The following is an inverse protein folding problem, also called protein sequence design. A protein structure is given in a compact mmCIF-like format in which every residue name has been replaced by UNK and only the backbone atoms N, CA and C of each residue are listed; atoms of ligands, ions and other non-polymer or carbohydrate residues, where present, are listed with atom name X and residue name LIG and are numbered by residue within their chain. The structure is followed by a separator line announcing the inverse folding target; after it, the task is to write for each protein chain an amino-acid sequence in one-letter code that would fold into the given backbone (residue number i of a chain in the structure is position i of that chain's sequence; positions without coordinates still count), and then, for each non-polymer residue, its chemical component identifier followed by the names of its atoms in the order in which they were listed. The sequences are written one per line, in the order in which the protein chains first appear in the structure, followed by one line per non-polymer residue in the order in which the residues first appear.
data_IF_936532298679
#
_entry.id   IF_936532298679
#
_cell.length_a   1.000
_cell.length_b   1.000
_cell.length_c   1.000
_cell.angle_alpha   90.00
_cell.angle_beta   90.00
_cell.angle_gamma   90.00
#
_symmetry.space_group_name_H-M   'P 1'
#
loop_
_entity.id
_entity.type
_entity.pdbx_description
1 polymer ?
#
# COMPACT_ATOMS: atom_id res chain seq x y z
N UNK A 1 6.33 -3.31 6.36
CA UNK A 1 5.14 -3.89 6.47
C UNK A 1 4.66 -2.92 5.68
N UNK A 2 4.93 -1.55 5.62
CA UNK A 2 4.17 -0.39 5.27
C UNK A 2 4.33 -0.22 3.72
N UNK A 3 5.64 -0.58 3.00
CA UNK A 3 5.29 -0.67 1.36
C UNK A 3 4.36 -1.82 0.87
N UNK A 4 4.77 -3.17 1.02
CA UNK A 4 4.36 -4.07 1.01
C UNK A 4 2.89 -4.60 1.25
N UNK A 5 2.22 -3.96 2.56
CA UNK A 5 1.40 -4.03 2.95
C UNK A 5 0.33 -3.32 2.16
N UNK A 6 0.64 -1.79 1.95
CA UNK A 6 0.01 -1.10 1.08
C UNK A 6 -0.48 -1.04 -0.17
N UNK A 7 1.20 -1.45 -0.82
CA UNK A 7 0.45 -2.55 -1.75
C UNK A 7 -0.71 -3.67 -2.07
N UNK A 8 -0.36 -4.45 -1.39
CA UNK A 8 -0.91 -6.00 -1.17
C UNK A 8 -2.59 -5.28 -0.62
N UNK A 9 -3.01 -4.34 0.01
CA UNK A 9 -4.08 -3.83 0.40
C UNK A 9 -4.86 -3.45 -0.66
N UNK A 10 -4.09 -2.30 -1.83
CA UNK A 10 -4.98 -1.39 -2.73
C UNK A 10 -5.19 -2.49 -3.90
N UNK A 11 -4.30 -3.13 -4.47
CA UNK A 11 -4.19 -3.04 -5.83
C UNK A 11 -5.36 -4.36 -6.55
N UNK A 12 -6.00 -4.99 -5.38
CA UNK A 12 -6.81 -5.82 -6.14
C UNK A 12 -8.12 -5.15 -5.95
N UNK A 13 -8.31 -3.93 -5.37
CA UNK A 13 -9.66 -3.29 -5.13
C UNK A 13 -9.63 -2.08 -6.59
N UNK A 14 -8.41 -1.55 -6.51
CA UNK A 14 -8.02 -0.40 -7.35
C UNK A 14 -8.32 -1.04 -8.49
N UNK A 15 -7.61 -2.12 -9.20
CA UNK A 15 -7.22 -3.14 -10.47
C UNK A 15 -8.95 -2.89 -10.90
N UNK A 16 -10.11 -3.27 -9.78
CA UNK A 16 -11.43 -3.05 -9.79
C UNK A 16 -12.33 -2.06 -10.60
N UNK A 17 -11.58 -1.27 -9.92
CA UNK A 17 -12.14 0.27 -10.12
C UNK A 17 -11.25 0.63 -11.43
N UNK A 18 -10.99 -0.11 -12.09
CA UNK A 18 -10.63 -0.04 -13.46
C UNK A 18 -9.03 0.59 -13.42
N UNK A 19 -8.52 1.27 -12.35
CA UNK A 19 -7.14 0.92 -12.42
C UNK A 19 -6.22 0.14 -13.16
N UNK A 20 -5.02 0.67 -13.89
CA UNK A 20 -4.11 -0.30 -13.87
C UNK A 20 -2.20 -0.39 -13.51
N UNK A 21 -2.04 0.81 -13.19
CA UNK A 21 -0.92 1.32 -12.74
C UNK A 21 -0.92 1.85 -11.45
N UNK A 22 0.06 2.08 -10.11
CA UNK A 22 0.10 2.51 -8.99
C UNK A 22 0.12 3.77 -9.24
N UNK A 23 1.29 4.88 -10.11
CA UNK A 23 0.75 5.80 -10.57
C UNK A 23 -0.65 6.49 -10.50
N UNK A 24 -1.38 6.36 -11.34
CA UNK A 24 -2.94 6.42 -11.64
C UNK A 24 -3.73 6.37 -10.30
N UNK A 25 -3.38 5.08 -9.64
CA UNK A 25 -4.56 5.48 -8.09
C UNK A 25 -3.69 6.62 -6.91
N UNK A 26 -2.77 6.86 -7.20
CA UNK A 26 -1.67 8.12 -6.52
C UNK A 26 -2.96 9.31 -6.36
N UNK A 27 -3.57 9.52 -7.80
CA UNK A 27 -4.19 10.12 -8.09
C UNK A 27 -5.71 10.67 -8.59
N UNK A 28 -6.23 8.89 -7.59
CA UNK A 28 -7.13 8.67 -7.18
C UNK A 28 -7.48 9.65 -5.83
N UNK A 29 -8.24 9.89 -5.39
CA UNK A 29 -8.55 10.40 -4.01
C UNK A 29 -9.15 9.17 -3.35
N UNK A 30 -9.63 8.50 -3.65
CA UNK A 30 -10.63 7.76 -3.08
C UNK A 30 -9.68 6.38 -2.42
N UNK A 31 -9.12 5.72 -3.66
CA UNK A 31 -7.95 4.94 -3.98
C UNK A 31 -6.82 4.97 -2.72
N UNK A 32 -6.33 6.18 -3.08
CA UNK A 32 -4.48 6.95 -2.36
C UNK A 32 -5.35 7.27 -0.82
N UNK A 33 -6.68 8.06 -0.74
CA UNK A 33 -7.66 7.84 0.84
C UNK A 33 -7.20 6.63 1.15
N UNK A 34 -8.36 5.67 0.95
CA UNK A 34 -7.90 4.32 1.36
C UNK A 34 -6.10 3.71 1.61
N UNK A 35 -5.47 4.03 0.73
CA UNK A 35 -4.23 3.48 1.26
C UNK A 35 -3.57 3.92 2.50
N UNK A 36 -4.03 5.19 2.25
CA UNK A 36 -3.35 6.08 3.74
C UNK A 36 -3.65 6.00 4.96
N UNK A 37 -5.24 6.00 5.06
CA UNK A 37 -5.96 4.89 6.33
C UNK A 37 -4.95 3.89 6.68
N UNK A 38 -5.40 2.96 5.46
CA UNK A 38 -4.17 1.20 5.49
C UNK A 38 -3.11 1.64 6.23
N UNK A 39 -2.30 2.33 5.74
CA UNK A 39 -0.90 2.88 5.99
C UNK A 39 -1.27 3.47 7.39
N UNK A 40 -1.65 4.81 7.91
CA UNK A 40 -1.19 5.38 8.93
C UNK A 40 -1.65 4.89 10.67
N UNK A 41 -3.21 4.40 9.87
CA UNK A 41 -4.27 4.12 11.07
C UNK A 41 -4.46 2.50 11.52
N UNK A 42 -3.63 1.72 10.29
CA UNK A 42 -4.09 0.04 10.70
C UNK A 42 -2.66 -0.28 10.70
N UNK A 43 -1.35 -0.15 9.76
CA UNK A 43 -0.12 -0.63 9.60
C UNK A 43 0.87 -0.19 10.71
N UNK A 44 1.24 1.21 10.79
CA UNK A 44 2.14 1.79 11.25
C UNK A 44 1.65 1.86 13.12
N UNK A 45 0.21 1.57 13.59
CA UNK A 45 0.44 1.47 14.90
C UNK A 45 0.49 0.12 15.28
N UNK A 46 0.89 -0.82 14.77
CA UNK A 46 1.38 -2.33 14.71
C UNK A 46 2.58 -2.12 15.23
N UNK A 47 3.47 -1.96 14.75
CA UNK A 47 4.95 -1.99 14.39
C UNK A 47 5.45 -1.22 15.40
N UNK A 48 6.72 -2.01 16.24
CA UNK A 48 7.48 -1.86 17.25
C UNK A 48 8.51 -1.02 17.29
N UNK A 49 9.03 -0.14 16.09
CA UNK A 49 9.58 1.16 15.69
C UNK A 49 9.08 2.31 16.05
N UNK A 50 10.28 3.25 16.04
CA UNK A 50 9.82 4.78 16.42
C UNK A 50 9.52 4.98 15.47
N UNK A 51 8.10 5.55 15.79
CA UNK A 51 7.27 6.54 15.19
C UNK A 51 7.45 7.15 14.27
N UNK A 52 8.18 8.09 14.30
CA UNK A 52 9.00 9.17 13.36
C UNK A 52 9.50 8.46 12.21
N UNK A 53 10.33 7.12 12.79
CA UNK A 53 11.19 6.51 11.01
C UNK A 53 10.30 5.93 10.55
N UNK A 54 8.69 5.77 11.36
CA UNK A 54 7.39 4.91 10.43
C UNK A 54 6.72 5.88 9.27
N UNK A 55 6.92 6.92 9.99
CA UNK A 55 6.54 8.16 8.88
C UNK A 55 6.95 8.36 8.05
N UNK A 56 8.51 9.06 8.50
CA UNK A 56 9.51 9.12 7.08
C UNK A 56 9.37 7.81 6.02
N UNK A 57 9.79 7.12 6.55
CA UNK A 57 9.35 5.31 5.55
C UNK A 57 7.76 5.84 4.77
N UNK A 58 6.73 5.95 5.38
CA UNK A 58 5.81 6.04 4.70
C UNK A 58 5.41 7.23 3.70
N UNK A 59 6.65 8.27 4.15
CA UNK A 59 6.11 9.65 3.27
C UNK A 59 6.91 9.21 2.06
N UNK A 60 8.47 8.55 2.32
CA UNK A 60 8.72 7.84 0.84
C UNK A 60 8.34 7.27 0.60
N UNK A 61 7.43 5.65 0.78
CA UNK A 61 6.83 5.53 0.02
C UNK A 61 5.95 5.80 -0.91
N UNK A 62 5.19 6.78 -0.38
CA UNK A 62 4.51 7.42 -1.05
C UNK A 62 4.95 8.34 -1.84
N UNK A 63 6.05 8.82 -2.10
CA UNK A 63 6.36 9.34 -3.31
C UNK A 63 7.14 8.81 -4.11
N UNK A 64 7.70 7.57 -3.83
CA UNK A 64 7.78 6.05 -4.69
C UNK A 64 6.43 5.72 -5.42
N UNK A 65 5.54 6.11 -4.86
CA UNK A 65 4.79 5.10 -5.48
C UNK A 65 3.56 6.39 -6.67
N UNK A 66 4.08 8.00 -6.15
CA UNK A 66 4.25 8.86 -7.28
C UNK A 66 5.05 8.99 -8.73
N UNK A 67 5.77 7.97 -8.62
CA UNK A 67 7.07 7.99 -9.74
C UNK A 67 6.35 8.25 -11.14
N UNK A 68 6.82 9.34 -11.83
CA UNK A 68 6.30 9.69 -13.42
C UNK A 68 6.78 8.68 -14.21
N UNK A 69 7.70 8.26 -13.81
CA UNK A 69 8.94 7.34 -15.21
C UNK A 69 8.54 5.78 -15.03
N UNK A 70 7.87 5.38 -13.74
CA UNK A 70 7.37 4.06 -13.61
C UNK A 70 6.14 3.77 -13.70
N UNK A 71 5.96 2.57 -14.54
CA UNK A 71 4.37 2.26 -14.58
C UNK A 71 4.34 0.82 -13.74
N UNK A 72 4.41 0.65 -12.38
CA UNK A 72 4.15 -0.49 -11.78
C UNK A 72 2.46 -1.05 -11.48
N UNK A 73 2.71 -2.37 -12.49
CA UNK A 73 1.41 -3.07 -12.83
C UNK A 73 0.63 -3.26 -11.84
N UNK A 74 -0.78 -3.16 -11.97
CA UNK A 74 -1.64 -3.49 -10.28
C UNK A 74 -1.50 -5.50 -10.70
N UNK A 75 -1.96 -5.77 -12.08
CA UNK A 75 -1.66 -7.17 -11.99
C UNK A 75 -0.40 -8.07 -12.04
N UNK A 76 0.54 -7.08 -12.17
CA UNK A 76 2.09 -7.64 -11.59
C UNK A 76 1.90 -7.84 -10.26
N UNK A 77 1.63 -6.51 -9.24
CA UNK A 77 1.77 -6.63 -7.64
C UNK A 77 0.78 -7.97 -7.16
N UNK A 78 -0.22 -8.24 -8.10
CA UNK A 78 -1.53 -8.90 -7.56
C UNK A 78 -1.31 -10.12 -7.22
N UNK A 79 0.01 -10.44 -8.45
CA UNK A 79 0.32 -12.07 -8.26
C UNK A 79 0.58 -12.59 -7.08
N UNK A 80 0.17 -13.89 -6.80
CA UNK A 80 0.15 -14.61 -5.46
C UNK A 80 -0.63 -13.73 -4.34
N UNK A 81 -1.56 -13.62 -4.56
CA UNK A 81 -2.19 -11.91 -3.63
C UNK A 81 -2.93 -12.81 -2.50
N UNK A 82 -3.09 -14.58 -2.11
CA UNK A 82 -3.72 -14.76 -1.14
C UNK A 82 -2.45 -15.14 -0.49
N UNK A 83 -1.26 -15.58 -0.54
CA UNK A 83 -0.07 -15.94 0.43
C UNK A 83 0.57 -14.44 0.52
N UNK A 84 0.28 -13.57 -0.53
CA UNK A 84 1.34 -12.08 -0.02
C UNK A 84 0.08 -11.34 1.28
N UNK A 85 -1.21 -11.15 1.10
CA UNK A 85 -1.89 -10.99 1.51
C UNK A 85 -1.49 -11.46 3.63
N UNK A 86 -1.44 -12.96 3.71
CA UNK A 86 -1.14 -13.60 4.74
C UNK A 86 -0.09 -13.09 5.36
N UNK A 87 0.94 -13.01 4.79
CA UNK A 87 2.56 -12.43 5.00
C UNK A 87 2.41 -10.73 5.76
N UNK A 88 1.45 -10.46 4.64
CA UNK A 88 2.09 -8.73 4.21
C UNK A 88 0.60 -7.91 5.27
N UNK A 89 -0.60 -8.04 5.66
CA UNK A 89 -1.77 -7.92 5.83
C UNK A 89 -1.82 -8.23 6.90
N UNK A 90 -2.25 -9.54 7.37
CA UNK A 90 -2.88 -10.28 8.28
C UNK A 90 -2.29 -10.32 9.43
N UNK A 91 -0.92 -9.78 9.83
CA UNK A 91 -0.23 -9.38 10.83
C UNK A 91 -0.96 -8.16 11.30
N UNK A 92 -1.82 -7.43 10.83
CA UNK A 92 -1.73 -5.76 10.91
C UNK A 92 -3.13 -6.16 12.15
N UNK A 93 -3.94 -7.67 11.54
CA UNK A 93 -5.47 -7.95 11.99
C UNK A 93 -5.26 -8.24 13.50
N UNK A 94 -4.35 -9.18 13.58
CA UNK A 94 -3.73 -10.46 14.71
C UNK A 94 -3.36 -9.51 15.92
N UNK A 95 -2.61 -8.20 15.85
CA UNK A 95 -2.13 -7.34 16.62
C UNK A 95 -0.81 -8.18 17.48
#
# INVERSE_FOLDING_TARGET
RILNGAHTSMVLGAYLAGQNIVRDCMHDETIAGFMNKTIYDEIIPTLSLPREECLDFAAAVTERFKNPFIDHALLAISLNSTSKWKARVMPSLEG
#
